data_IF_561986997198
#
_entry.id   IF_561986997198
#
_cell.length_a   1.000
_cell.length_b   1.000
_cell.length_c   1.000
_cell.angle_alpha   90.00
_cell.angle_beta   90.00
_cell.angle_gamma   90.00
#
_symmetry.space_group_name_H-M   'P 1'
#
loop_
_entity.id
_entity.type
_entity.pdbx_description
1 polymer ?
#
# COMPACT_ATOMS: atom_id res chain seq x y z
N UNK A 1 -27.23 1.02 18.83
CA UNK A 1 -25.72 1.46 18.58
C UNK A 1 -25.55 2.63 19.10
N UNK A 2 -24.34 2.60 20.23
CA UNK A 2 -23.70 3.77 20.89
C UNK A 2 -23.16 4.78 19.54
N UNK A 3 -23.49 5.62 19.78
CA UNK A 3 -22.60 6.82 19.08
C UNK A 3 -21.07 6.85 19.09
N UNK A 4 -20.57 6.81 18.45
CA UNK A 4 -18.77 6.77 19.01
C UNK A 4 -18.15 8.24 19.55
N UNK A 5 -17.86 7.86 20.51
CA UNK A 5 -17.87 9.13 21.43
C UNK A 5 -16.73 10.70 20.40
N UNK A 6 -17.48 11.42 20.46
CA UNK A 6 -16.82 12.44 19.95
C UNK A 6 -15.56 13.27 19.94
N UNK A 7 -14.89 12.37 19.48
CA UNK A 7 -12.82 13.43 19.25
C UNK A 7 -12.91 14.66 19.30
N UNK A 8 -13.67 15.16 20.60
CA UNK A 8 -13.03 16.73 20.49
C UNK A 8 -11.92 17.09 20.11
N UNK A 9 -11.35 17.46 19.03
CA UNK A 9 -10.02 17.75 18.60
C UNK A 9 -9.42 19.03 19.69
N UNK A 10 -9.26 18.57 20.70
CA UNK A 10 -8.37 19.34 21.53
C UNK A 10 -6.53 18.85 21.57
N UNK A 11 -5.32 19.45 20.70
CA UNK A 11 -3.97 18.75 20.79
C UNK A 11 -4.18 18.13 22.03
N UNK A 12 -4.60 17.06 22.76
CA UNK A 12 -3.82 16.71 24.09
C UNK A 12 -2.48 15.77 23.28
N UNK A 13 -1.38 16.44 24.21
CA UNK A 13 -0.33 16.42 24.32
C UNK A 13 -0.03 14.78 24.47
N UNK A 14 0.47 14.01 22.91
CA UNK A 14 1.25 13.04 22.62
C UNK A 14 1.33 12.06 23.84
N UNK A 15 0.86 10.94 24.15
CA UNK A 15 1.20 10.28 24.62
C UNK A 15 2.30 9.79 24.94
N UNK A 16 2.96 10.07 25.75
CA UNK A 16 4.70 9.54 25.88
C UNK A 16 4.71 8.47 25.60
N UNK A 17 5.73 8.00 24.12
CA UNK A 17 6.25 6.86 23.91
C UNK A 17 6.37 6.00 25.34
N UNK A 18 5.65 4.23 24.90
CA UNK A 18 6.18 3.34 26.02
C UNK A 18 7.87 3.95 26.42
N UNK A 19 7.93 3.68 28.20
CA UNK A 19 8.54 4.49 28.89
C UNK A 19 10.23 3.41 28.33
N UNK A 20 10.08 2.46 28.02
CA UNK A 20 11.15 1.61 27.43
C UNK A 20 11.40 1.28 26.54
N UNK A 21 12.77 1.61 25.79
CA UNK A 21 13.11 1.41 24.70
C UNK A 21 12.96 -0.19 24.23
N UNK A 22 12.51 -0.50 22.84
CA UNK A 22 12.53 -1.95 22.72
C UNK A 22 14.47 -2.37 22.84
N UNK A 23 14.66 -3.61 23.02
CA UNK A 23 15.78 -4.13 23.52
C UNK A 23 17.15 -3.85 21.88
N UNK A 24 18.11 -3.08 22.26
CA UNK A 24 18.93 -2.82 21.34
C UNK A 24 19.77 -4.65 20.72
N UNK A 25 19.83 -4.32 19.52
CA UNK A 25 20.54 -5.74 18.94
C UNK A 25 21.71 -6.21 19.85
N UNK A 26 22.40 -5.44 20.67
CA UNK A 26 23.53 -5.76 21.40
C UNK A 26 22.83 -6.47 22.86
N UNK A 27 21.48 -6.10 23.64
CA UNK A 27 21.08 -6.66 24.27
C UNK A 27 20.70 -8.21 23.85
N UNK A 28 20.21 -8.43 22.47
CA UNK A 28 19.55 -9.51 22.29
C UNK A 28 20.39 -10.59 21.48
N UNK A 29 21.64 -9.93 20.93
CA UNK A 29 22.34 -10.87 19.92
C UNK A 29 23.61 -11.29 20.54
N UNK A 30 24.09 -10.48 22.04
CA UNK A 30 25.51 -10.01 22.71
C UNK A 30 26.41 -9.53 21.58
N UNK A 31 27.77 -9.76 21.79
CA UNK A 31 28.92 -9.11 21.33
C UNK A 31 28.91 -9.84 19.71
N UNK A 32 27.76 -9.10 18.60
CA UNK A 32 28.25 -9.95 17.05
C UNK A 32 29.57 -8.98 16.72
N UNK A 33 30.21 -9.73 16.36
CA UNK A 33 31.07 -9.76 15.12
C UNK A 33 31.84 -8.26 15.16
N UNK A 34 32.96 -7.59 14.95
CA UNK A 34 32.75 -6.03 14.52
C UNK A 34 32.82 -6.17 12.91
N UNK A 35 32.93 -7.16 11.77
CA UNK A 35 31.82 -7.13 10.86
C UNK A 35 30.65 -6.90 10.56
N UNK A 36 30.49 -7.79 11.73
CA UNK A 36 28.64 -7.67 11.83
C UNK A 36 27.85 -6.44 11.94
N UNK A 37 28.49 -5.67 12.76
CA UNK A 37 28.51 -4.58 13.16
C UNK A 37 29.33 -2.81 12.23
N UNK A 38 29.80 -3.39 11.56
CA UNK A 38 29.85 -2.40 10.43
C UNK A 38 28.96 -2.67 9.09
N UNK A 39 28.93 -4.13 8.74
CA UNK A 39 28.08 -3.74 7.33
C UNK A 39 26.82 -2.73 8.01
N UNK A 40 25.76 -2.97 9.01
CA UNK A 40 24.92 -2.05 8.94
C UNK A 40 24.97 -0.38 8.71
N UNK A 41 26.42 0.07 9.02
CA UNK A 41 26.74 1.50 9.32
C UNK A 41 27.45 1.29 7.56
N UNK A 42 27.81 0.63 7.00
CA UNK A 42 28.11 0.59 5.14
C UNK A 42 26.41 0.99 4.77
N UNK A 43 26.28 0.04 4.76
CA UNK A 43 24.26 0.35 3.97
C UNK A 43 23.64 1.57 4.42
N UNK A 44 23.90 1.76 5.50
CA UNK A 44 22.86 2.99 6.29
C UNK A 44 23.91 4.34 4.84
N UNK A 45 25.67 4.14 4.83
CA UNK A 45 26.39 4.99 4.31
C UNK A 45 26.08 5.32 2.96
N UNK A 46 25.07 4.18 2.27
CA UNK A 46 24.90 4.17 0.43
C UNK A 46 23.21 4.52 0.61
N UNK A 47 22.45 4.08 1.49
CA UNK A 47 20.99 4.11 0.94
C UNK A 47 20.32 5.00 2.18
N UNK A 48 20.94 5.94 2.92
CA UNK A 48 19.80 6.92 3.65
C UNK A 48 19.52 7.88 2.58
N UNK A 49 18.34 7.92 3.62
CA UNK A 49 17.38 9.22 2.66
C UNK A 49 17.96 10.55 2.25
N UNK A 50 18.24 10.93 3.51
CA UNK A 50 19.14 12.22 2.93
C UNK A 50 19.84 12.29 1.52
N UNK A 51 20.43 11.51 1.35
CA UNK A 51 21.50 11.28 -0.03
C UNK A 51 20.69 11.38 -0.83
N UNK A 52 19.63 10.83 -1.12
CA UNK A 52 18.49 10.60 -2.40
C UNK A 52 17.86 12.00 -2.98
N UNK A 53 18.18 12.74 -2.91
CA UNK A 53 17.81 14.04 -3.60
C UNK A 53 19.61 14.45 -4.28
N UNK A 54 20.20 13.44 -4.25
CA UNK A 54 21.70 14.10 -4.64
C UNK A 54 21.82 12.91 -5.73
N UNK A 55 21.04 12.01 -6.02
CA UNK A 55 21.29 10.76 -7.01
C UNK A 55 20.19 10.94 -8.57
N UNK A 56 20.62 10.09 -9.39
CA UNK A 56 19.72 10.56 -10.39
C UNK A 56 18.86 9.58 -10.00
N UNK A 57 17.40 10.03 -11.30
CA UNK A 57 16.35 9.12 -10.77
C UNK A 57 16.19 7.90 -11.88
N UNK A 58 15.46 6.75 -11.54
CA UNK A 58 15.07 5.72 -12.21
C UNK A 58 14.78 6.15 -13.72
N UNK A 59 13.67 7.05 -13.16
CA UNK A 59 12.77 6.51 -14.24
C UNK A 59 12.76 8.46 -15.14
N UNK A 60 14.06 8.74 -15.21
CA UNK A 60 13.82 10.55 -15.13
C UNK A 60 13.70 11.04 -16.46
N UNK A 61 14.05 10.30 -17.37
CA UNK A 61 13.25 10.23 -19.21
C UNK A 61 11.74 9.58 -19.62
N UNK A 62 10.88 8.92 -18.49
CA UNK A 62 9.93 8.46 -18.75
C UNK A 62 8.44 9.67 -18.54
N UNK A 63 8.21 9.51 -19.27
CA UNK A 63 7.20 10.26 -19.30
C UNK A 63 5.55 9.51 -18.99
N UNK A 64 4.56 9.98 -18.47
CA UNK A 64 3.34 9.24 -18.38
C UNK A 64 2.27 9.85 -18.02
N UNK A 65 1.48 9.38 -18.60
CA UNK A 65 -0.12 10.33 -18.98
C UNK A 65 -1.10 9.05 -18.15
N UNK A 66 -1.37 9.92 -16.80
CA UNK A 66 -2.39 8.87 -15.99
C UNK A 66 -3.46 9.57 -16.49
N UNK A 67 -4.53 9.04 -16.57
CA UNK A 67 -5.98 9.19 -17.60
C UNK A 67 -6.84 8.37 -16.81
N UNK A 68 -6.30 7.83 -15.63
CA UNK A 68 -7.15 6.78 -14.76
C UNK A 68 -7.92 7.76 -13.73
N UNK A 69 -9.66 7.08 -13.10
CA UNK A 69 -9.83 8.60 -12.36
C UNK A 69 -10.98 7.22 -11.55
N UNK A 70 -11.21 8.39 -10.63
CA UNK A 70 -12.20 7.79 -9.35
C UNK A 70 -12.06 5.83 -8.66
N UNK A 71 -10.55 5.45 -9.45
CA UNK A 71 -10.25 4.36 -8.53
C UNK A 71 -8.47 4.65 -8.69
N UNK A 72 -8.43 3.67 -7.19
CA UNK A 72 -6.97 3.95 -6.70
C UNK A 72 -5.77 3.48 -7.05
N UNK A 73 -6.18 2.17 -7.89
CA UNK A 73 -5.54 1.20 -9.07
C UNK A 73 -4.54 2.06 -9.70
N UNK A 74 -5.25 3.04 -10.61
CA UNK A 74 -4.10 3.73 -11.40
C UNK A 74 -3.34 4.59 -10.59
N UNK A 75 -3.88 5.38 -9.77
CA UNK A 75 -3.54 5.93 -8.99
C UNK A 75 -2.33 5.77 -8.31
N UNK A 76 -2.22 4.43 -7.78
CA UNK A 76 -1.59 4.09 -7.08
C UNK A 76 -0.46 3.49 -8.20
N UNK A 77 -0.24 3.32 -9.21
CA UNK A 77 0.25 2.73 -10.09
C UNK A 77 1.51 3.66 -10.82
N UNK A 78 1.05 4.92 -11.06
CA UNK A 78 1.35 6.47 -11.36
C UNK A 78 2.02 6.78 -10.18
N UNK A 79 1.90 6.79 -9.43
CA UNK A 79 2.19 7.30 -7.90
C UNK A 79 4.10 6.64 -7.87
N UNK A 80 3.40 5.49 -8.00
CA UNK A 80 5.04 4.65 -7.83
C UNK A 80 5.95 4.88 -8.88
N UNK A 81 5.42 4.88 -9.72
CA UNK A 81 6.69 5.58 -11.30
C UNK A 81 6.71 7.11 -11.40
N UNK A 82 6.10 7.64 -10.75
CA UNK A 82 6.60 9.15 -10.27
C UNK A 82 7.63 9.15 -8.82
N UNK A 83 7.48 8.48 -8.21
CA UNK A 83 8.59 8.69 -6.71
C UNK A 83 9.67 7.55 -7.13
N UNK A 84 9.94 7.21 -8.15
CA UNK A 84 11.14 6.65 -9.21
C UNK A 84 11.69 7.50 -10.03
N UNK A 85 11.19 9.00 -10.30
CA UNK A 85 11.23 9.73 -11.21
C UNK A 85 10.72 10.23 -12.19
N UNK A 86 9.61 9.28 -12.33
CA UNK A 86 8.78 9.93 -13.95
C UNK A 86 8.18 10.91 -14.04
N UNK A 87 8.10 11.55 -14.91
CA UNK A 87 7.27 12.76 -14.77
C UNK A 87 5.79 12.18 -15.39
N UNK A 88 5.02 12.59 -13.94
CA UNK A 88 3.66 11.74 -14.12
C UNK A 88 2.96 13.07 -14.37
N UNK A 89 2.03 13.28 -15.74
CA UNK A 89 1.25 14.03 -15.71
C UNK A 89 -0.82 13.45 -15.61
N UNK A 90 -1.37 13.83 -14.35
CA UNK A 90 -2.37 13.18 -14.20
C UNK A 90 -3.41 14.20 -15.08
N UNK A 91 -4.33 13.33 -15.27
CA UNK A 91 -5.43 14.34 -16.37
C UNK A 91 -6.70 14.06 -15.22
N UNK A 92 -7.32 14.79 -15.36
CA UNK A 92 -8.61 15.13 -15.06
C UNK A 92 -9.71 15.36 -15.73
N UNK A 93 -10.94 15.49 -15.58
CA UNK A 93 -11.97 16.31 -15.97
C UNK A 93 -12.08 17.72 -15.33
N UNK A 94 -12.50 18.57 -16.04
CA UNK A 94 -12.79 19.78 -15.27
C UNK A 94 -13.13 20.27 -14.21
N UNK A 95 -13.76 18.96 -13.80
CA UNK A 95 -14.43 19.38 -12.18
C UNK A 95 -13.58 18.47 -11.37
N UNK A 96 -12.55 17.96 -11.57
CA UNK A 96 -11.58 17.34 -10.59
C UNK A 96 -11.70 15.70 -10.73
N UNK A 97 -10.79 15.27 -10.30
CA UNK A 97 -11.11 13.70 -9.91
C UNK A 97 -12.20 13.41 -8.72
N UNK A 98 -13.28 12.29 -8.98
CA UNK A 98 -14.11 11.74 -7.70
C UNK A 98 -13.44 11.96 -6.43
N UNK A 99 -12.05 10.99 -6.57
CA UNK A 99 -11.39 10.81 -5.16
C UNK A 99 -11.14 12.41 -4.53
N UNK A 100 -10.74 13.32 -4.95
CA UNK A 100 -11.15 14.99 -4.78
C UNK A 100 -11.71 14.50 -3.64
N UNK A 101 -12.55 14.40 -3.43
CA UNK A 101 -14.20 14.80 -2.43
C UNK A 101 -14.07 13.59 -1.59
N UNK A 102 -12.97 12.33 -1.43
CA UNK A 102 -13.35 11.46 -0.25
C UNK A 102 -12.26 11.59 0.64
N UNK A 103 -13.38 11.82 2.16
CA UNK A 103 -12.90 12.06 3.53
C UNK A 103 -13.59 11.17 4.03
N UNK A 104 -12.40 11.03 5.58
CA UNK A 104 -13.71 10.40 6.69
C UNK A 104 -15.01 10.86 7.19
N UNK A 105 -15.76 9.93 7.01
CA UNK A 105 -17.45 10.34 7.38
C UNK A 105 -17.67 11.27 6.62
N UNK A 106 -17.25 11.46 5.55
CA UNK A 106 -17.74 12.64 4.63
C UNK A 106 -17.92 13.85 5.02
N UNK A 107 -16.82 14.41 6.44
CA UNK A 107 -16.55 15.70 6.70
C UNK A 107 -16.00 16.42 6.31
N UNK A 108 -16.25 17.76 6.04
CA UNK A 108 -15.27 18.55 5.01
C UNK A 108 -13.70 19.22 6.26
N UNK A 109 -14.16 19.10 7.68
CA UNK A 109 -12.92 19.38 8.54
C UNK A 109 -11.49 19.02 8.47
N UNK A 110 -12.12 17.18 8.00
CA UNK A 110 -10.71 16.51 7.27
C UNK A 110 -10.75 16.99 6.17
N UNK A 111 -10.66 17.85 5.29
CA UNK A 111 -10.32 17.89 4.02
C UNK A 111 -8.99 18.64 4.10
N UNK A 112 -7.56 18.79 3.55
CA UNK A 112 -6.76 19.65 3.26
C UNK A 112 -7.14 20.65 2.47
N UNK A 113 -6.41 21.88 2.41
CA UNK A 113 -6.54 22.86 1.68
C UNK A 113 -5.52 23.38 1.06
N UNK A 114 -5.09 23.91 0.14
CA UNK A 114 -4.24 24.46 -0.32
C UNK A 114 -4.39 25.63 0.09
N UNK A 115 -2.85 26.46 0.25
CA UNK A 115 -2.56 27.67 0.48
C UNK A 115 -2.69 28.93 -0.65
N UNK A 116 -3.06 28.53 -2.20
CA UNK A 116 -3.36 29.43 -2.67
C UNK A 116 -4.30 29.43 -3.22
N UNK A 117 -5.07 28.60 -3.15
CA UNK A 117 -6.58 29.02 -4.13
C UNK A 117 -7.94 28.54 -2.71
N UNK A 118 -6.78 27.94 -0.90
CA UNK A 118 -8.24 27.46 -0.27
C UNK A 118 -9.09 26.41 -0.60
N UNK A 119 -8.82 25.59 -1.76
CA UNK A 119 -9.64 24.42 -2.42
C UNK A 119 -9.32 23.37 -1.53
N UNK A 120 -10.61 23.22 -1.12
CA UNK A 120 -10.30 21.78 -0.21
C UNK A 120 -10.11 20.29 -1.57
N UNK A 121 -9.56 19.66 -0.82
CA UNK A 121 -9.21 17.95 -1.35
C UNK A 121 -9.08 16.76 -0.19
N UNK A 122 -10.05 15.86 -0.78
CA UNK A 122 -9.67 14.53 0.62
C UNK A 122 -8.40 13.99 0.45
N UNK A 123 -8.43 13.57 1.92
CA UNK A 123 -6.58 12.66 2.37
C UNK A 123 -6.42 11.94 1.64
N UNK A 124 -7.88 11.12 1.03
CA UNK A 124 -7.05 9.97 0.52
C UNK A 124 -6.79 10.34 -1.23
N UNK A 125 -6.98 11.38 -2.04
CA UNK A 125 -6.21 12.18 -3.37
C UNK A 125 -5.22 12.76 -3.22
N UNK A 126 -5.16 13.28 -1.84
CA UNK A 126 -3.66 13.93 -1.32
C UNK A 126 -2.37 12.79 -1.07
N UNK A 127 -2.75 12.03 -0.71
CA UNK A 127 -1.80 10.54 -0.77
C UNK A 127 -1.26 9.82 -1.59
N UNK A 128 -2.13 9.45 -2.68
CA UNK A 128 -1.79 9.18 -3.95
C UNK A 128 -1.80 10.12 -4.97
N UNK A 129 -1.63 11.57 -5.03
CA UNK A 129 -1.04 12.13 -6.24
C UNK A 129 0.18 12.74 -5.62
N UNK A 130 0.82 12.32 -5.12
CA UNK A 130 2.40 12.67 -4.66
C UNK A 130 3.20 12.43 -5.95
N UNK A 131 3.71 13.75 -6.11
CA UNK A 131 4.96 13.98 -7.03
C UNK A 131 4.47 14.00 -9.01
N UNK A 132 3.10 14.08 -9.10
CA UNK A 132 2.34 13.87 -9.93
C UNK A 132 2.21 15.67 -10.53
N UNK A 133 2.37 15.92 -11.67
CA UNK A 133 1.45 17.55 -12.28
C UNK A 133 -0.01 17.13 -12.75
N UNK A 134 -0.71 18.62 -12.27
CA UNK A 134 -2.70 18.56 -12.53
C UNK A 134 -2.91 18.70 -13.80
N UNK A 135 -3.49 18.18 -14.38
CA UNK A 135 -4.13 18.60 -15.46
C UNK A 135 -5.56 18.70 -15.66
N UNK A 136 -6.15 19.65 -16.20
CA UNK A 136 -7.97 19.20 -17.00
C UNK A 136 -7.76 19.02 -17.93
N UNK A 137 -8.60 17.74 -19.01
CA UNK A 137 -9.02 17.73 -20.14
C UNK A 137 -10.31 16.59 -19.89
N UNK A 138 -11.07 17.40 -20.90
CA UNK A 138 -12.93 16.52 -21.04
C UNK A 138 -12.78 15.67 -22.05
N UNK A 139 -12.19 14.72 -21.80
CA UNK A 139 -12.14 13.48 -22.62
C UNK A 139 -13.84 12.89 -23.19
N UNK A 140 -14.96 13.28 -22.91
CA UNK A 140 -16.07 13.66 -23.01
C UNK A 140 -16.36 13.90 -24.47
N UNK A 141 -15.73 15.39 -24.32
CA UNK A 141 -15.58 16.30 -25.95
C UNK A 141 -14.88 15.78 -26.92
N UNK A 142 -15.23 15.69 -28.14
CA UNK A 142 -14.14 15.05 -29.11
C UNK A 142 -12.93 15.51 -29.27
N UNK A 143 -13.14 17.18 -28.77
CA UNK A 143 -11.95 18.39 -28.53
C UNK A 143 -10.99 17.67 -27.55
N UNK A 144 -11.31 17.39 -26.44
CA UNK A 144 -10.25 16.96 -25.27
C UNK A 144 -9.79 15.57 -26.10
N UNK A 145 -10.55 14.88 -26.65
CA UNK A 145 -9.91 13.33 -27.42
C UNK A 145 -9.02 14.11 -28.27
N UNK A 146 -8.84 14.87 -29.25
CA UNK A 146 -8.13 15.39 -30.26
C UNK A 146 -7.04 15.95 -29.47
N UNK A 147 -7.19 16.60 -28.61
CA UNK A 147 -5.79 17.08 -27.92
C UNK A 147 -5.04 15.67 -27.01
N UNK A 148 -5.71 15.00 -26.54
CA UNK A 148 -5.28 13.27 -25.36
C UNK A 148 -4.25 13.06 -26.65
N UNK A 149 -4.94 12.62 -27.72
CA UNK A 149 -3.96 12.28 -29.26
C UNK A 149 -2.80 12.71 -29.18
N UNK A 150 -2.88 14.17 -29.45
CA UNK A 150 -1.57 15.06 -29.54
C UNK A 150 -0.26 14.66 -28.10
N UNK A 151 -0.95 14.84 -27.24
CA UNK A 151 -0.12 14.56 -25.58
C UNK A 151 0.50 12.83 -25.73
N UNK A 152 -0.23 12.00 -26.44
CA UNK A 152 0.13 10.54 -26.74
C UNK A 152 0.98 10.43 -27.83
N UNK A 153 1.65 11.39 -28.66
CA UNK A 153 2.92 11.61 -29.00
C UNK A 153 4.01 12.10 -28.53
N UNK A 154 3.55 12.82 -27.28
CA UNK A 154 4.83 13.43 -26.36
C UNK A 154 5.16 12.54 -24.79
N UNK A 155 4.69 11.08 -24.69
CA UNK A 155 4.66 10.42 -23.78
C UNK A 155 4.83 9.13 -23.76
N UNK A 156 5.89 8.75 -23.13
CA UNK A 156 6.13 6.98 -22.77
C UNK A 156 4.99 6.10 -22.65
N UNK A 157 4.17 6.54 -21.66
CA UNK A 157 3.49 5.83 -20.93
C UNK A 157 1.67 6.61 -21.33
N UNK A 158 0.81 5.80 -21.43
CA UNK A 158 -0.45 5.81 -20.86
C UNK A 158 -1.10 4.95 -19.79
N UNK A 159 -1.86 5.39 -18.65
CA UNK A 159 -2.52 4.68 -17.64
C UNK A 159 -3.78 4.91 -17.99
N UNK A 160 -4.91 4.22 -17.59
CA UNK A 160 -6.48 4.12 -17.85
C UNK A 160 -7.25 3.26 -17.37
N UNK A 161 -8.69 3.40 -16.98
CA UNK A 161 -9.60 2.63 -16.13
C UNK A 161 -10.88 3.20 -16.89
N UNK A 162 -11.23 3.17 -18.29
CA UNK A 162 -12.25 3.25 -18.47
C UNK A 162 -13.24 2.23 -19.25
N UNK A 163 -14.28 1.92 -18.79
CA UNK A 163 -15.28 0.59 -19.27
C UNK A 163 -14.59 0.47 -20.53
N UNK A 164 -14.70 -1.37 -20.42
CA UNK A 164 -14.12 -1.83 -21.21
C UNK A 164 -14.61 -1.29 -23.01
N UNK A 165 -13.56 -1.02 -23.24
CA UNK A 165 -13.65 -0.85 -24.84
C UNK A 165 -14.29 0.63 -25.22
N UNK A 166 -14.45 1.31 -24.50
CA UNK A 166 -15.07 2.51 -24.24
C UNK A 166 -14.21 3.62 -25.12
N UNK A 167 -12.84 3.30 -24.83
CA UNK A 167 -11.88 4.47 -25.47
C UNK A 167 -11.04 4.46 -27.04
N UNK A 168 -11.82 2.92 -26.81
CA UNK A 168 -11.47 2.29 -28.54
C UNK A 168 -12.80 3.16 -29.35
N UNK A 169 -13.98 3.13 -28.46
CA UNK A 169 -15.35 3.48 -29.20
C UNK A 169 -14.99 5.18 -29.66
N UNK A 170 -13.90 6.06 -28.61
CA UNK A 170 -13.84 6.86 -28.61
C UNK A 170 -12.72 7.47 -29.59
N UNK A 171 -12.37 6.29 -30.31
CA UNK A 171 -10.77 6.69 -31.19
C UNK A 171 -9.37 7.26 -30.47
N UNK A 172 -9.35 6.54 -29.49
CA UNK A 172 -8.18 7.00 -28.53
C UNK A 172 -7.86 5.84 -27.21
N UNK A 173 -8.33 4.46 -28.23
CA UNK A 173 -7.46 3.49 -27.58
C UNK A 173 -6.45 2.82 -28.09
N UNK A 174 -5.70 1.79 -27.87
CA UNK A 174 -4.18 1.41 -27.58
C UNK A 174 -4.41 1.14 -29.23
N UNK A 175 -4.94 0.61 -29.83
CA UNK A 175 -5.19 0.29 -31.41
C UNK A 175 -4.89 1.74 -32.35
N UNK A 176 -5.90 2.89 -31.41
CA UNK A 176 -4.86 3.91 -32.45
C UNK A 176 -4.04 4.84 -31.82
N UNK A 177 -4.04 4.85 -30.45
CA UNK A 177 -2.73 5.28 -29.97
C UNK A 177 -1.19 5.10 -30.45
N UNK A 178 -1.14 3.53 -30.34
CA UNK A 178 0.37 3.01 -30.78
C UNK A 178 0.39 3.04 -32.21
N UNK A 179 -0.55 3.45 -33.13
CA UNK A 179 -0.31 3.61 -34.50
C UNK A 179 0.45 5.30 -34.21
N UNK A 180 0.32 6.23 -33.48
CA UNK A 180 0.79 7.40 -33.47
C UNK A 180 2.03 7.28 -32.81
N UNK A 181 1.91 6.97 -31.95
CA UNK A 181 2.77 6.39 -30.88
C UNK A 181 3.71 4.65 -31.08
N UNK A 182 4.16 3.95 -32.06
CA UNK A 182 4.81 3.02 -31.46
C UNK A 182 5.47 2.45 -30.58
N UNK A 183 6.15 3.73 -29.85
CA UNK A 183 6.78 3.23 -28.54
C UNK A 183 5.81 3.09 -27.30
N UNK A 184 4.76 3.77 -27.48
CA UNK A 184 3.66 3.77 -26.22
C UNK A 184 3.68 2.27 -25.63
N UNK A 185 3.66 2.69 -24.52
CA UNK A 185 2.76 1.28 -23.35
C UNK A 185 1.98 2.05 -22.69
N UNK A 186 0.98 0.95 -23.23
CA UNK A 186 -0.43 1.37 -22.94
C UNK A 186 -0.64 0.35 -21.76
N UNK A 187 -0.90 1.02 -20.77
CA UNK A 187 -2.02 0.18 -19.07
C UNK A 187 -3.43 0.47 -19.41
N UNK A 188 -4.01 -0.65 -18.84
CA UNK A 188 -5.29 -0.56 -18.84
C UNK A 188 -5.34 -0.94 -17.72
N UNK A 189 -6.15 -0.83 -16.35
CA UNK A 189 -5.99 -0.76 -14.99
C UNK A 189 -7.83 -0.91 -14.65
N UNK A 190 -7.99 -1.82 -13.96
CA UNK A 190 -9.52 -1.51 -13.48
C UNK A 190 -10.01 -2.91 -12.69
N UNK A 191 -10.61 -3.21 -12.36
CA UNK A 191 -11.27 -4.75 -11.39
C UNK A 191 -11.13 -6.37 -11.56
N UNK A 192 -11.62 -6.40 -13.36
CA UNK A 192 -11.94 -7.47 -13.95
C UNK A 192 -11.09 -7.59 -14.73
N UNK A 193 -10.54 -6.89 -15.92
CA UNK A 193 -10.15 -6.75 -17.15
C UNK A 193 -11.08 -6.44 -18.34
N UNK A 194 -10.68 -6.47 -19.28
CA UNK A 194 -11.67 -5.93 -20.76
C UNK A 194 -12.19 -6.66 -21.43
N UNK A 195 -11.57 -8.25 -20.84
CA UNK A 195 -12.12 -9.43 -21.86
C UNK A 195 -12.48 -10.11 -20.84
N UNK A 196 -13.28 -11.46 -21.34
CA UNK A 196 -14.08 -12.43 -20.68
C UNK A 196 -15.48 -12.24 -19.80
N UNK A 197 -16.13 -13.26 -19.80
CA UNK A 197 -17.36 -13.11 -19.41
C UNK A 197 -18.09 -12.27 -18.82
N UNK A 198 -17.25 -11.48 -17.94
CA UNK A 198 -17.80 -10.55 -17.12
C UNK A 198 -17.41 -9.40 -17.54
N UNK A 199 -16.80 -9.05 -18.20
CA UNK A 199 -16.02 -7.54 -19.15
C UNK A 199 -17.22 -6.47 -18.58
N UNK A 200 -18.26 -6.46 -19.52
CA UNK A 200 -19.80 -5.83 -19.25
C UNK A 200 -19.97 -5.82 -17.67
N UNK A 201 -19.80 -6.28 -17.04
CA UNK A 201 -20.46 -6.64 -15.90
C UNK A 201 -20.44 -5.26 -14.73
N UNK A 202 -21.35 -4.02 -14.97
CA UNK A 202 -20.60 -2.83 -13.86
C UNK A 202 -20.89 -3.05 -12.52
N UNK A 203 -20.32 -2.02 -11.73
CA UNK A 203 -19.88 -1.84 -10.07
C UNK A 203 -18.93 -2.62 -9.38
N UNK A 204 -17.97 -2.99 -10.08
CA UNK A 204 -16.74 -3.64 -9.22
C UNK A 204 -15.69 -2.51 -8.87
N UNK A 205 -16.01 -2.31 -7.57
CA UNK A 205 -14.69 -1.52 -6.82
C UNK A 205 -13.84 -2.62 -5.55
N UNK A 206 -12.82 -1.76 -5.48
CA UNK A 206 -12.13 -2.79 -4.60
C UNK A 206 -12.77 -3.57 -3.32
N UNK A 207 -13.64 -2.91 -2.58
CA UNK A 207 -14.53 -3.96 -1.96
C UNK A 207 -14.98 -5.28 -2.66
N UNK A 208 -15.78 -5.19 -3.31
CA UNK A 208 -16.44 -6.20 -4.27
C UNK A 208 -14.71 -7.09 -4.96
N UNK A 209 -13.87 -6.40 -5.48
CA UNK A 209 -12.43 -7.31 -5.76
C UNK A 209 -12.08 -8.13 -5.07
N UNK A 210 -11.96 -7.44 -3.37
CA UNK A 210 -12.17 -8.36 -2.33
C UNK A 210 -12.81 -9.75 -1.95
N UNK A 211 -14.04 -9.38 -2.11
CA UNK A 211 -14.94 -10.43 -1.94
C UNK A 211 -15.00 -11.32 -3.30
N UNK A 212 -14.89 -10.92 -4.53
CA UNK A 212 -14.83 -11.78 -5.08
C UNK A 212 -13.69 -13.09 -5.67
N UNK A 213 -12.49 -12.46 -4.98
CA UNK A 213 -10.99 -13.00 -5.38
C UNK A 213 -10.74 -14.31 -4.33
N UNK A 214 -11.95 -14.17 -3.11
CA UNK A 214 -11.73 -15.64 -2.21
C UNK A 214 -11.26 -15.31 -0.89
N UNK A 215 -10.25 -13.25 -0.98
CA UNK A 215 -9.67 -13.18 -0.25
C UNK A 215 -10.49 -13.05 1.32
N UNK A 216 -11.75 -12.19 1.12
CA UNK A 216 -12.63 -12.10 2.35
C UNK A 216 -13.55 -13.23 2.81
N UNK A 217 -13.43 -14.44 2.06
CA UNK A 217 -13.99 -15.45 2.67
C UNK A 217 -12.84 -16.38 3.80
N UNK A 218 -11.82 -15.58 2.92
CA UNK A 218 -10.97 -16.37 4.25
C UNK A 218 -10.34 -15.36 5.40
N UNK A 219 -10.75 -14.39 5.68
CA UNK A 219 -10.57 -13.55 6.58
C UNK A 219 -12.09 -13.22 7.19
N UNK A 220 -11.37 -13.03 8.81
CA UNK A 220 -12.37 -13.06 9.71
C UNK A 220 -12.26 -13.89 10.58
N UNK A 221 -13.06 -13.72 12.20
CA UNK A 221 -13.28 -15.27 13.15
C UNK A 221 -13.96 -16.39 12.58
N UNK A 222 -13.41 -17.42 13.32
CA UNK A 222 -13.97 -18.59 13.00
C UNK A 222 -15.58 -18.48 12.97
N UNK A 223 -16.15 -19.35 12.17
CA UNK A 223 -17.39 -19.37 12.03
C UNK A 223 -18.61 -19.97 13.18
N UNK A 224 -17.53 -21.17 13.96
CA UNK A 224 -18.35 -21.53 15.54
C UNK A 224 -18.30 -20.57 16.50
N UNK A 225 -16.99 -19.54 16.09
CA UNK A 225 -17.33 -17.98 17.80
C UNK A 225 -18.22 -17.18 16.58
N UNK A 226 -19.26 -17.42 15.38
CA UNK A 226 -19.81 -16.58 14.93
C UNK A 226 -19.40 -15.00 14.16
N UNK A 227 -17.89 -15.87 13.67
CA UNK A 227 -17.19 -15.10 12.94
C UNK A 227 -17.58 -14.74 11.78
N UNK A 228 -17.66 -13.36 11.05
CA UNK A 228 -18.58 -13.34 9.59
C UNK A 228 -17.19 -12.56 8.48
N UNK A 229 -16.96 -13.26 7.28
CA UNK A 229 -16.48 -12.29 6.07
C UNK A 229 -15.79 -11.07 6.18
N UNK A 230 -14.67 -10.97 6.45
CA UNK A 230 -14.13 -9.46 6.90
C UNK A 230 -13.85 -8.95 5.71
N UNK A 231 -14.14 -7.97 5.15
CA UNK A 231 -12.73 -7.44 4.42
C UNK A 231 -12.03 -6.59 5.39
N UNK A 232 -10.88 -6.28 4.40
CA UNK A 232 -9.55 -5.33 4.94
C UNK A 232 -9.86 -3.71 5.05
N UNK A 233 -9.60 -3.18 6.30
CA UNK A 233 -9.95 -1.60 6.22
C UNK A 233 -9.45 -0.64 5.27
N UNK A 234 -8.08 -1.62 4.52
CA UNK A 234 -7.27 -0.92 3.48
C UNK A 234 -8.30 -0.93 2.07
N UNK A 235 -7.45 -0.31 1.40
CA UNK A 235 -8.04 -0.48 -0.61
C UNK A 235 -6.70 -1.85 -0.97
N UNK A 236 -7.19 -2.60 -0.30
CA UNK A 236 -5.81 -4.14 -0.34
C UNK A 236 -5.69 -4.30 -1.87
N UNK A 237 -6.81 -4.45 -2.75
CA UNK A 237 -7.06 -5.00 -3.98
C UNK A 237 -6.32 -4.24 -5.05
N UNK A 238 -6.86 -2.96 -4.94
CA UNK A 238 -6.49 -1.15 -5.75
C UNK A 238 -4.98 -1.33 -5.64
N UNK A 239 -3.98 -1.25 -4.23
CA UNK A 239 -3.02 -1.42 -4.41
C UNK A 239 -2.09 -2.30 -4.68
N UNK A 240 -2.61 -3.54 -4.68
CA UNK A 240 -2.20 -5.09 -5.07
C UNK A 240 -2.27 -5.07 -6.45
N UNK A 241 -3.19 -4.45 -6.87
CA UNK A 241 -3.48 -4.65 -8.77
C UNK A 241 -2.63 -3.63 -9.19
N UNK A 242 -2.49 -2.02 -8.60
CA UNK A 242 -1.81 -1.15 -9.09
C UNK A 242 -0.30 -1.52 -9.17
N UNK A 243 0.12 -1.53 -7.71
CA UNK A 243 1.48 -2.45 -7.79
C UNK A 243 2.33 -3.42 -9.24
N UNK A 244 0.81 -4.25 -9.03
CA UNK A 244 1.26 -5.44 -10.82
C UNK A 244 1.68 -4.13 -12.07
N UNK A 245 0.55 -3.49 -11.88
CA UNK A 245 0.88 -2.38 -13.44
C UNK A 245 1.92 -1.43 -13.27
N UNK A 246 2.22 -1.27 -12.31
CA UNK A 246 3.90 -0.50 -12.39
C UNK A 246 4.93 -1.34 -12.47
N UNK A 247 4.93 -2.78 -12.04
CA UNK A 247 5.74 -3.53 -12.16
C UNK A 247 5.70 -3.88 -13.66
N UNK A 248 4.49 -4.23 -14.02
CA UNK A 248 3.79 -4.75 -15.82
C UNK A 248 4.69 -3.24 -16.70
N UNK A 249 4.77 -2.58 -16.44
CA UNK A 249 5.33 -0.67 -16.88
C UNK A 249 6.31 -0.42 -17.17
N UNK A 250 7.32 -1.06 -15.89
CA UNK A 250 8.65 -0.61 -15.99
C UNK A 250 9.44 -1.87 -16.45
N UNK A 251 8.53 -3.16 -16.62
CA UNK A 251 8.95 -4.44 -17.14
C UNK A 251 8.96 -4.49 -18.90
N UNK A 252 7.68 -3.46 -19.41
CA UNK A 252 7.31 -3.38 -20.91
C UNK A 252 8.70 -2.07 -21.02
N UNK A 253 8.41 -1.13 -20.35
CA UNK A 253 9.81 -0.42 -20.76
C UNK A 253 11.11 -0.62 -21.06
N UNK A 254 11.21 -1.55 -19.90
CA UNK A 254 12.57 -2.13 -20.25
C UNK A 254 13.46 -3.13 -20.85
N UNK A 255 11.73 -3.80 -21.57
CA UNK A 255 11.61 -4.31 -23.02
C UNK A 255 11.67 -3.66 -24.00
N UNK A 256 11.33 -2.97 -24.00
CA UNK A 256 11.25 -1.44 -25.44
C UNK A 256 12.20 -1.39 -25.66
N UNK A 257 13.30 -1.14 -24.47
CA UNK A 257 14.74 -0.52 -24.85
C UNK A 257 15.52 -1.59 -25.10
N UNK A 258 15.58 -2.65 -24.73
CA UNK A 258 16.22 -3.88 -25.25
C UNK A 258 16.27 -4.58 -26.44
N UNK A 259 15.11 -4.38 -27.09
CA UNK A 259 15.08 -5.39 -28.06
C UNK A 259 14.28 -4.34 -29.26
N UNK A 260 12.97 -4.14 -29.76
CA UNK A 260 12.55 -3.66 -30.98
C UNK A 260 12.46 -2.14 -30.94
N UNK A 261 12.49 -1.42 -29.46
CA UNK A 261 12.13 -0.16 -29.37
C UNK A 261 10.50 0.37 -29.21
N UNK A 262 9.72 -0.99 -29.53
CA UNK A 262 7.99 -0.44 -29.57
C UNK A 262 7.92 -0.83 -28.19
N UNK A 263 6.76 -0.35 -27.60
CA UNK A 263 5.80 -0.30 -26.66
C UNK A 263 4.67 -1.38 -27.05
N UNK A 264 4.08 -1.43 -26.38
CA UNK A 264 2.88 -2.38 -25.77
C UNK A 264 1.51 -2.36 -24.97
N UNK A 265 0.93 -3.11 -24.93
CA UNK A 265 -0.29 -2.87 -24.20
C UNK A 265 -0.16 -3.75 -22.99
N UNK A 266 -0.77 -3.54 -21.59
CA UNK A 266 -0.89 -4.62 -20.46
C UNK A 266 -1.88 -3.80 -19.72
N UNK A 267 -2.38 -4.95 -19.02
CA UNK A 267 -3.65 -5.26 -18.91
C UNK A 267 -3.07 -5.84 -17.01
N UNK A 268 -3.57 -4.81 -16.34
CA UNK A 268 -3.55 -4.71 -14.46
C UNK A 268 -5.02 -5.09 -13.71
N UNK A 269 -5.34 -5.69 -13.13
CA UNK A 269 -6.71 -6.07 -12.37
C UNK A 269 -6.76 -5.81 -10.83
N UNK A 270 -7.58 -5.74 -10.05
CA UNK A 270 -7.59 -5.56 -8.80
C UNK A 270 -7.96 -6.81 -8.62
N UNK A 271 -8.53 -7.58 -8.49
CA UNK A 271 -9.48 -8.55 -8.38
C UNK A 271 -8.15 -10.04 -8.66
N UNK A 272 -7.56 -9.86 -10.16
CA UNK A 272 -6.27 -11.20 -10.40
C UNK A 272 -5.21 -10.88 -9.34
N UNK A 273 -4.70 -9.60 -9.22
CA UNK A 273 -3.96 -9.26 -8.12
C UNK A 273 -4.01 -9.61 -6.81
N UNK A 274 -4.89 -10.16 -6.08
CA UNK A 274 -5.48 -10.53 -4.63
C UNK A 274 -5.60 -11.91 -5.08
N UNK A 275 -6.34 -12.94 -6.49
CA UNK A 275 -6.34 -13.65 -6.67
C UNK A 275 -3.84 -14.70 -6.15
N UNK A 276 -4.01 -13.38 -6.97
CA UNK A 276 -2.46 -14.08 -6.78
C UNK A 276 -1.50 -14.09 -5.44
N UNK A 277 -2.25 -13.46 -4.63
CA UNK A 277 -1.25 -13.49 -3.10
C UNK A 277 -2.32 -13.96 -2.23
N UNK A 278 -3.14 -14.84 -2.48
CA UNK A 278 -3.66 -16.09 -1.87
C UNK A 278 -3.32 -17.27 -0.95
N UNK A 279 -1.91 -17.06 -1.60
CA UNK A 279 -0.55 -17.92 -0.69
C UNK A 279 -1.20 -19.27 -1.21
N UNK A 280 -0.76 -20.56 -0.28
CA UNK A 280 -0.89 -21.88 -0.98
C UNK A 280 -2.23 -22.53 -0.74
N UNK A 281 -3.74 -21.58 -1.01
CA UNK A 281 -4.76 -22.16 -0.83
C UNK A 281 -5.42 -22.33 -2.12
N UNK A 282 -4.72 -22.32 -3.39
CA UNK A 282 -4.72 -22.57 -4.20
C UNK A 282 -4.31 -24.67 -4.86
N UNK A 283 -3.00 -24.45 -4.24
CA UNK A 283 -2.37 -25.55 -4.50
C UNK A 283 -3.40 -26.61 -3.04
N UNK A 284 -3.38 -26.10 -2.16
CA UNK A 284 -4.41 -26.83 -1.31
C UNK A 284 -5.51 -27.38 -1.64
N UNK A 285 -6.73 -26.41 -2.35
CA UNK A 285 -7.65 -27.12 -2.77
C UNK A 285 -7.71 -27.87 -4.00
N UNK A 286 -6.51 -27.34 -4.87
CA UNK A 286 -6.59 -28.46 -5.92
C UNK A 286 -5.56 -29.66 -5.66
N UNK A 287 -5.40 -29.79 -4.64
CA UNK A 287 -5.03 -31.74 -4.59
C UNK A 287 -6.07 -32.26 -3.74
N UNK A 288 -7.17 -31.90 -2.66
CA UNK A 288 -7.93 -32.75 -2.26
C UNK A 288 -9.27 -31.93 -1.77
N UNK A 289 -9.59 -30.65 -2.82
CA UNK A 289 -11.34 -30.00 -2.50
C UNK A 289 -10.84 -29.31 -1.78
N UNK A 290 -10.07 -29.26 -0.35
CA UNK A 290 -10.15 -28.40 0.35
C UNK A 290 -10.83 -26.87 0.15
N UNK A 291 -11.46 -26.35 1.54
CA UNK A 291 -11.95 -24.86 1.61
C UNK A 291 -11.03 -24.32 3.05
N UNK A 292 -10.21 -23.36 2.41
CA UNK A 292 -9.59 -22.47 3.69
C UNK A 292 -10.75 -22.15 4.55
N UNK A 293 -10.67 -22.55 5.83
CA UNK A 293 -12.01 -21.66 6.69
C UNK A 293 -11.20 -20.26 7.70
N UNK A 294 -12.10 -19.14 7.75
CA UNK A 294 -11.67 -18.30 8.59
C UNK A 294 -10.92 -19.14 9.77
N UNK A 295 -10.52 -18.59 10.14
CA UNK A 295 -9.36 -18.91 11.56
C UNK A 295 -8.77 -18.07 12.66
N UNK A 296 -9.43 -16.77 11.92
CA UNK A 296 -9.17 -15.14 13.41
C UNK A 296 -7.80 -14.57 12.97
N UNK A 297 -7.14 -14.36 14.36
CA UNK A 297 -5.88 -14.18 14.84
C UNK A 297 -5.07 -15.22 14.55
N UNK A 298 -5.44 -16.40 14.47
CA UNK A 298 -4.75 -17.88 14.90
C UNK A 298 -3.77 -18.21 12.89
N UNK A 299 -3.03 -18.74 12.95
CA UNK A 299 -2.40 -19.86 11.65
C UNK A 299 -2.79 -20.95 11.71
N UNK A 300 -3.19 -21.61 10.33
CA UNK A 300 -3.44 -22.91 10.35
C UNK A 300 -2.27 -23.99 10.10
N UNK A 301 -0.96 -23.13 9.86
CA UNK A 301 0.22 -23.87 9.64
C UNK A 301 0.94 -24.10 10.94
N UNK A 302 0.70 -22.64 11.87
CA UNK A 302 2.02 -22.41 12.45
C UNK A 302 1.29 -22.56 14.06
N UNK A 303 1.33 -22.92 14.89
CA UNK A 303 1.20 -22.48 16.60
C UNK A 303 2.51 -22.68 17.38
N UNK A 304 2.79 -21.65 18.13
CA UNK A 304 2.18 -19.97 18.17
C UNK A 304 2.28 -19.13 17.01
N UNK A 305 1.10 -18.41 16.09
CA UNK A 305 1.69 -17.65 15.13
C UNK A 305 0.25 -16.69 15.46
N UNK A 306 -0.01 -15.80 16.28
CA UNK A 306 -1.38 -15.35 16.67
C UNK A 306 -1.05 -13.54 17.10
N UNK A 307 -1.95 -13.07 16.99
CA UNK A 307 -2.18 -11.73 17.74
C UNK A 307 -2.91 -11.83 18.73
N UNK A 308 -2.97 -11.44 20.42
CA UNK A 308 -3.26 -11.84 21.35
C UNK A 308 -3.36 -10.70 22.06
N UNK A 309 -4.33 -10.65 23.15
CA UNK A 309 -4.39 -9.03 23.87
C UNK A 309 -3.43 -9.68 25.05
N UNK A 310 -3.13 -8.33 25.44
CA UNK A 310 -2.22 -7.75 26.21
C UNK A 310 -1.97 -7.23 27.41
N UNK A 311 -1.24 -6.53 28.51
CA UNK A 311 -2.11 -5.75 29.17
C UNK A 311 -2.64 -4.15 29.07
N UNK A 312 -1.47 -3.43 28.05
CA UNK A 312 -2.06 -2.49 27.48
C UNK A 312 -2.41 -2.22 25.49
N UNK A 313 -2.64 -3.34 25.10
CA UNK A 313 -3.61 -3.33 23.84
C UNK A 313 -3.40 -5.20 23.36
N UNK A 314 -2.55 -5.47 22.56
CA UNK A 314 -2.45 -6.49 21.45
C UNK A 314 -0.98 -6.62 20.79
N UNK A 315 -0.78 -7.82 20.80
CA UNK A 315 0.72 -7.97 19.95
C UNK A 315 0.70 -9.43 19.48
N UNK A 316 1.55 -9.46 18.72
CA UNK A 316 2.30 -10.87 17.84
C UNK A 316 2.88 -11.53 18.50
N UNK A 317 2.89 -12.52 18.74
CA UNK A 317 3.72 -13.95 19.32
C UNK A 317 4.18 -14.78 18.18
N UNK A 318 4.88 -14.81 17.12
CA UNK A 318 5.64 -15.66 16.44
C UNK A 318 6.58 -17.18 16.59
N UNK A 319 6.24 -17.99 16.66
CA UNK A 319 6.74 -19.11 17.43
C UNK A 319 7.36 -20.40 16.30
N UNK A 320 7.44 -19.92 14.81
CA UNK A 320 6.93 -21.36 13.69
C UNK A 320 7.67 -22.44 13.89
N UNK A 321 9.00 -22.65 14.49
CA UNK A 321 10.06 -23.71 14.63
C UNK A 321 10.07 -24.20 16.14
N UNK A 322 10.42 -25.51 15.97
CA UNK A 322 10.30 -25.99 17.65
C UNK A 322 11.30 -25.42 18.42
N UNK A 323 12.28 -25.03 17.94
CA UNK A 323 13.06 -24.22 19.24
C UNK A 323 12.61 -22.88 19.36
N UNK A 324 11.93 -22.65 18.34
CA UNK A 324 11.26 -21.23 18.54
C UNK A 324 10.10 -21.39 19.89
N UNK A 325 9.34 -22.24 19.71
CA UNK A 325 8.17 -22.78 20.24
C UNK A 325 8.31 -23.24 22.25
N UNK A 326 9.87 -23.72 21.96
CA UNK A 326 10.14 -24.12 23.41
C UNK A 326 10.50 -23.06 24.05
N UNK A 327 11.48 -21.90 23.36
CA UNK A 327 11.55 -20.42 23.97
C UNK A 327 10.63 -19.40 24.54
N UNK A 328 9.65 -19.32 23.85
CA UNK A 328 8.54 -19.05 24.27
C UNK A 328 8.25 -19.78 25.67
N UNK A 329 7.82 -20.88 25.59
CA UNK A 329 7.19 -21.50 26.50
C UNK A 329 8.24 -21.28 28.29
N UNK A 330 9.70 -21.69 27.66
CA UNK A 330 10.81 -21.72 28.91
C UNK A 330 10.74 -19.96 29.40
N UNK A 331 9.91 -18.79 28.60
CA UNK A 331 10.04 -17.54 29.33
C UNK A 331 9.02 -17.18 30.18
N UNK A 332 7.64 -18.09 29.33
CA UNK A 332 6.44 -17.87 29.64
C UNK A 332 6.31 -19.10 31.54
N UNK A 333 6.86 -19.82 31.15
CA UNK A 333 7.28 -20.33 32.54
C UNK A 333 7.98 -19.98 33.47
N UNK A 334 8.86 -18.88 33.16
CA UNK A 334 9.40 -18.07 34.21
C UNK A 334 8.34 -17.36 35.37
N UNK A 335 7.03 -17.05 35.23
CA UNK A 335 6.12 -16.65 35.61
C UNK A 335 4.62 -16.78 35.94
N UNK A 336 4.22 -18.20 35.26
CA UNK A 336 3.55 -18.66 34.77
C UNK A 336 3.87 -20.30 35.27
N UNK A 337 3.77 -20.93 36.26
CA UNK A 337 4.57 -22.24 36.79
C UNK A 337 3.51 -23.41 36.20
N UNK A 338 2.37 -23.56 35.67
CA UNK A 338 0.88 -23.99 34.82
C UNK A 338 2.27 -24.54 33.60
N UNK A 339 3.27 -23.50 32.92
CA UNK A 339 3.88 -24.27 31.68
C UNK A 339 4.43 -24.98 31.95
N UNK A 340 5.45 -25.85 32.69
CA UNK A 340 6.05 -26.67 32.70
C UNK A 340 5.16 -28.19 32.76
N UNK A 341 4.27 -28.14 33.80
CA UNK A 341 3.60 -29.78 33.42
C UNK A 341 2.42 -29.63 32.27
N UNK A 342 1.82 -28.45 31.83
CA UNK A 342 0.66 -28.47 31.15
C UNK A 342 1.30 -28.71 29.49
N UNK A 343 2.42 -28.07 29.12
CA UNK A 343 3.27 -27.58 28.19
C UNK A 343 4.55 -28.31 28.16
N UNK A 344 5.73 -28.07 28.43
CA UNK A 344 7.08 -28.24 28.37
C UNK A 344 7.40 -29.93 28.59
N UNK A 345 6.19 -30.24 29.74
CA UNK A 345 5.93 -31.84 29.81
C UNK A 345 4.93 -32.90 28.81
N UNK A 346 4.25 -32.25 27.76
CA UNK A 346 3.23 -32.77 27.13
C UNK A 346 4.14 -33.12 26.02
N UNK A 347 4.13 -34.82 25.48
CA UNK A 347 4.74 -35.32 24.92
C UNK A 347 4.27 -34.40 23.41
N UNK A 348 2.74 -34.37 23.25
CA UNK A 348 1.94 -34.23 22.20
C UNK A 348 1.66 -32.85 22.01
N UNK A 349 2.58 -31.89 22.34
CA UNK A 349 3.52 -30.48 22.03
C UNK A 349 4.69 -30.48 21.44
N UNK A 350 5.65 -31.54 21.17
CA UNK A 350 6.44 -31.54 21.08
C UNK A 350 7.40 -31.33 19.70
N UNK A 351 6.26 -31.23 18.71
CA UNK A 351 6.42 -31.25 17.22
C UNK A 351 5.01 -30.11 17.13
N UNK A 352 5.60 -29.67 15.62
CA UNK A 352 4.73 -28.94 14.84
C UNK A 352 3.42 -29.27 14.62
N UNK A 353 3.40 -29.97 13.85
CA UNK A 353 2.31 -31.01 13.39
C UNK A 353 1.54 -31.54 14.35
N UNK A 354 1.48 -32.00 15.81
CA UNK A 354 0.84 -32.33 17.00
C UNK A 354 0.00 -30.83 17.45
N UNK A 355 0.84 -29.72 17.51
CA UNK A 355 0.02 -28.72 17.91
C UNK A 355 -0.51 -27.83 17.06
N UNK A 356 -1.29 -28.48 15.99
CA UNK A 356 -1.97 -27.66 14.95
C UNK A 356 -3.83 -27.99 15.53
N UNK A 357 -3.81 -29.20 16.08
CA UNK A 357 -5.17 -29.79 16.19
C UNK A 357 -5.76 -28.37 17.60
N UNK A 358 -6.92 -28.39 17.10
CA UNK A 358 -8.00 -26.72 17.58
C UNK A 358 -7.40 -26.99 19.40
N UNK A 359 -8.09 -27.83 19.49
CA UNK A 359 -7.76 -28.12 21.16
C UNK A 359 -6.38 -27.68 21.90
N UNK A 360 -5.81 -27.86 21.01
CA UNK A 360 -4.33 -28.21 21.61
C UNK A 360 -3.60 -26.55 21.21
N UNK A 361 -4.22 -26.10 20.24
CA UNK A 361 -3.99 -24.72 20.08
C UNK A 361 -4.65 -23.82 20.90
N UNK A 362 -6.03 -24.19 21.24
CA UNK A 362 -6.92 -23.54 22.37
C UNK A 362 -5.92 -23.48 23.57
N UNK A 363 -5.84 -24.59 23.96
CA UNK A 363 -4.72 -24.25 25.82
C UNK A 363 -3.74 -23.48 25.56
N UNK A 364 -2.71 -23.53 24.09
CA UNK A 364 -1.30 -22.95 24.43
C UNK A 364 -1.56 -21.55 24.55
N UNK A 365 -2.69 -20.77 23.08
CA UNK A 365 -3.06 -20.02 23.22
C UNK A 365 -4.24 -19.39 25.04
N UNK A 366 -4.28 -20.00 25.49
CA UNK A 366 -5.40 -19.61 26.76
C UNK A 366 -3.61 -19.36 27.63
N UNK A 367 -3.20 -20.13 27.98
CA UNK A 367 -1.85 -19.78 28.76
C UNK A 367 -0.69 -18.79 28.14
N UNK A 368 -1.06 -18.47 27.07
CA UNK A 368 0.00 -17.22 26.42
C UNK A 368 -1.02 -15.89 26.72
N UNK A 369 -2.27 -16.37 27.09
CA UNK A 369 -2.76 -15.52 27.00
C UNK A 369 -2.79 -14.75 29.11
N UNK A 370 -2.89 -15.40 29.69
CA UNK A 370 -2.85 -15.49 31.02
C UNK A 370 -1.49 -14.66 31.63
N UNK A 371 -0.53 -15.13 30.51
CA UNK A 371 0.83 -14.34 30.85
C UNK A 371 0.96 -12.98 30.22
N UNK A 372 0.52 -12.80 28.78
CA UNK A 372 0.08 -11.21 28.05
C UNK A 372 -0.61 -10.29 29.15
N UNK A 373 -1.49 -10.73 29.81
CA UNK A 373 -2.69 -10.06 30.65
C UNK A 373 -1.44 -9.01 31.91
N UNK A 374 -0.85 -9.96 32.80
CA UNK A 374 0.06 -9.18 33.65
C UNK A 374 0.95 -8.42 32.78
N UNK A 375 1.31 -8.82 31.52
CA UNK A 375 2.65 -7.34 30.49
C UNK A 375 1.99 -7.02 29.62
N UNK A 376 2.53 -5.84 29.39
CA UNK A 376 2.44 -4.74 28.60
C UNK A 376 2.86 -5.27 27.40
N UNK A 377 2.72 -4.52 26.18
CA UNK A 377 3.43 -4.87 24.85
C UNK A 377 5.07 -4.72 24.90
N UNK A 378 5.93 -3.65 25.42
CA UNK A 378 7.46 -3.55 25.30
C UNK A 378 7.84 -4.57 26.54
N UNK A 379 7.39 -4.89 27.57
CA UNK A 379 7.67 -6.25 28.45
C UNK A 379 7.76 -7.26 27.84
N UNK A 380 6.91 -7.73 27.57
CA UNK A 380 6.10 -9.02 26.78
C UNK A 380 7.66 -9.14 25.60
N UNK A 381 7.23 -8.16 24.50
CA UNK A 381 8.03 -8.25 23.25
C UNK A 381 9.78 -8.11 24.09
N UNK A 382 10.55 -7.35 24.89
CA UNK A 382 11.45 -7.13 25.60
C UNK A 382 12.28 -8.70 26.25
N UNK A 383 11.24 -9.19 27.11
CA UNK A 383 11.43 -10.70 27.15
C UNK A 383 11.51 -11.82 26.09
N UNK A 384 11.25 -11.82 24.97
CA UNK A 384 10.45 -13.00 24.37
C UNK A 384 11.91 -12.48 23.52
N UNK A 385 12.28 -11.32 22.73
CA UNK A 385 13.09 -10.75 21.52
C UNK A 385 14.54 -11.13 22.28
N UNK A 386 14.68 -11.37 23.71
CA UNK A 386 16.02 -11.56 23.99
C UNK A 386 16.11 -13.66 24.01
N UNK A 387 15.22 -14.04 23.64
CA UNK A 387 15.24 -15.91 23.61
C UNK A 387 15.02 -15.38 22.21
N UNK A 388 15.30 -14.97 21.29
CA UNK A 388 15.36 -14.54 19.77
C UNK A 388 13.78 -14.95 19.03
N UNK A 389 12.27 -14.98 19.83
CA UNK A 389 11.38 -14.90 19.59
C UNK A 389 10.49 -13.89 18.49
N UNK A 390 10.14 -14.40 17.58
CA UNK A 390 9.60 -12.83 16.62
C UNK A 390 8.79 -12.95 17.50
N UNK A 391 8.59 -11.48 17.95
CA UNK A 391 7.10 -10.51 18.37
C UNK A 391 6.84 -9.32 18.30
N UNK A 392 6.26 -8.65 18.51
CA UNK A 392 6.08 -6.96 18.23
C UNK A 392 4.30 -6.75 18.96
N UNK A 393 4.11 -5.26 19.27
CA UNK A 393 3.00 -5.04 19.63
C UNK A 393 2.14 -4.60 18.29
N UNK A 394 1.05 -4.21 18.50
CA UNK A 394 0.56 -4.01 17.02
C UNK A 394 -0.08 -2.28 17.67
N UNK A 395 0.55 -1.98 16.77
CA UNK A 395 0.62 -0.13 16.86
C UNK A 395 -0.01 0.51 16.00
N UNK A 396 -0.83 1.38 16.40
CA UNK A 396 -1.91 2.29 16.04
C UNK A 396 -0.73 3.58 14.94
N UNK A 397 -1.48 4.23 14.50
CA UNK A 397 -0.83 5.30 13.34
C UNK A 397 -0.12 5.96 13.89
N UNK A 398 -0.43 6.88 15.34
CA UNK A 398 0.12 7.74 15.81
C UNK A 398 1.22 7.53 16.53
N UNK A 399 1.27 5.54 16.89
CA UNK A 399 2.47 5.27 17.32
C UNK A 399 3.54 4.73 16.33
N UNK A 400 3.16 4.46 15.26
CA UNK A 400 3.90 4.33 14.03
C UNK A 400 4.96 5.68 13.62
N UNK A 401 4.03 6.41 13.67
CA UNK A 401 4.76 7.80 13.48
C UNK A 401 5.90 8.42 14.67
N UNK A 402 5.80 7.85 15.33
CA UNK A 402 6.59 8.12 16.64
C UNK A 402 7.79 7.38 16.46
N UNK A 403 7.80 5.85 16.36
CA UNK A 403 8.44 4.58 16.42
C UNK A 403 9.83 5.40 16.31
N UNK A 404 10.70 5.08 16.77
CA UNK A 404 11.97 5.51 16.68
C UNK A 404 12.85 4.88 15.23
N UNK A 405 12.35 3.39 14.96
CA UNK A 405 13.31 2.88 13.87
C UNK A 405 12.44 3.33 12.61
N UNK A 406 11.31 3.68 12.84
CA UNK A 406 10.83 4.27 11.52
C UNK A 406 10.85 6.11 11.16
N UNK A 407 11.04 6.47 12.38
CA UNK A 407 11.20 8.01 12.25
C UNK A 407 13.13 7.96 11.23
N UNK A 408 13.78 7.00 11.96
CA UNK A 408 15.28 7.10 11.61
C UNK A 408 15.41 6.63 10.35
N UNK A 409 14.50 6.18 9.38
CA UNK A 409 14.10 5.29 8.37
C UNK A 409 13.58 6.54 7.51
N UNK A 410 12.81 7.62 8.25
CA UNK A 410 12.06 8.38 7.08
C UNK A 410 11.02 7.87 6.23
N UNK A 411 10.71 6.50 7.22
CA UNK A 411 9.28 5.59 6.44
C UNK A 411 8.19 6.67 6.77
N UNK A 412 8.07 7.35 7.88
CA UNK A 412 7.20 8.05 8.53
C UNK A 412 7.66 9.32 8.57
N UNK A 413 7.63 10.99 7.97
CA UNK A 413 8.09 11.67 8.11
C UNK A 413 7.20 12.54 8.03
N UNK A 414 7.12 14.02 8.61
CA UNK A 414 6.60 15.30 8.17
C UNK A 414 7.52 15.65 6.91
N UNK A 415 6.62 16.26 6.34
CA UNK A 415 6.77 16.64 5.17
C UNK A 415 6.33 18.51 5.00
N UNK A 416 6.83 18.98 4.58
CA UNK A 416 6.95 20.44 4.40
C UNK A 416 6.75 20.92 2.71
N UNK A 417 5.12 20.50 2.50
CA UNK A 417 5.03 20.91 1.44
C UNK A 417 4.31 22.52 0.96
N UNK A 418 4.90 22.88 -0.24
CA UNK A 418 4.48 24.46 -0.62
C UNK A 418 3.46 24.71 -0.59
N UNK A 419 2.15 23.75 -1.04
CA UNK A 419 1.04 24.26 -1.37
C UNK A 419 -0.15 23.89 -0.13
N UNK A 420 0.50 22.45 0.88
CA UNK A 420 -0.07 22.18 1.78
C UNK A 420 0.54 22.37 3.18
N UNK A 421 1.29 22.51 3.14
CA UNK A 421 2.28 22.58 4.20
C UNK A 421 2.74 21.33 5.12
N UNK A 422 2.86 21.71 6.57
CA UNK A 422 3.07 20.41 7.17
C UNK A 422 2.42 19.18 7.33
N UNK A 423 2.86 18.01 6.14
CA UNK A 423 1.95 17.18 6.46
C UNK A 423 2.57 15.89 6.75
N UNK A 424 2.10 15.15 7.77
CA UNK A 424 2.50 13.66 8.11
C UNK A 424 2.70 12.70 6.99
N UNK A 425 3.27 12.09 6.20
CA UNK A 425 3.31 11.19 5.40
C UNK A 425 4.67 9.71 4.79
N UNK A 426 3.98 8.94 4.75
CA UNK A 426 4.71 7.52 4.38
C UNK A 426 5.89 7.29 3.56
N UNK A 427 7.01 7.80 3.17
CA UNK A 427 7.76 7.85 2.61
C UNK A 427 7.69 6.26 1.46
N UNK A 428 8.49 6.14 0.42
CA UNK A 428 8.61 4.92 -0.48
C UNK A 428 9.54 4.40 -0.14
N UNK A 429 9.11 2.84 0.43
CA UNK A 429 10.12 1.96 0.76
C UNK A 429 11.08 1.41 0.08
N UNK A 430 11.35 2.09 -1.59
CA UNK A 430 12.89 1.64 -2.05
C UNK A 430 13.40 2.48 -1.53
N UNK A 431 14.46 1.90 -1.03
CA UNK A 431 16.12 2.40 -0.44
C UNK A 431 17.15 1.88 -1.55
N UNK A 432 17.21 2.61 -2.12
CA UNK A 432 18.35 2.11 -3.32
C UNK A 432 19.30 2.85 -3.80
N UNK A 433 20.33 2.25 -3.60
CA UNK A 433 21.94 2.85 -3.41
C UNK A 433 22.08 3.94 -4.39
N UNK A 434 21.85 3.69 -5.58
CA UNK A 434 22.06 5.03 -7.04
C UNK A 434 20.40 5.63 -7.40
N UNK A 435 19.45 5.24 -7.46
CA UNK A 435 18.63 5.37 -8.05
C UNK A 435 17.20 5.52 -6.97
N UNK A 436 17.54 6.25 -5.92
CA UNK A 436 16.54 6.05 -4.69
C UNK A 436 15.11 6.65 -5.07
N UNK A 437 13.73 6.44 -4.99
CA UNK A 437 12.77 6.68 -4.72
C UNK A 437 12.70 7.85 -3.99
N UNK A 438 11.91 8.72 -4.38
CA UNK A 438 11.85 9.96 -3.47
C UNK A 438 10.39 10.63 -3.37
N UNK A 439 9.88 11.20 -2.42
CA UNK A 439 9.16 12.49 -2.61
C UNK A 439 9.47 14.07 -2.86
N UNK A 440 9.06 14.26 -3.57
CA UNK A 440 9.08 16.05 -4.12
C UNK A 440 8.17 16.76 -3.61
N UNK A 441 6.52 16.69 -3.53
CA UNK A 441 5.42 16.97 -3.28
C UNK A 441 4.51 15.97 -3.07
N UNK A 442 3.56 16.57 -2.43
CA UNK A 442 2.22 15.29 -2.37
C UNK A 442 0.98 15.96 -3.34
N UNK A 443 0.00 16.75 -3.40
CA UNK A 443 -1.02 17.09 -4.43
C UNK A 443 -0.98 18.15 -5.42
N UNK A 444 -1.42 18.28 -6.03
CA UNK A 444 -2.15 19.87 -6.90
C UNK A 444 -3.32 20.33 -6.77
N UNK A 445 -3.74 21.20 -6.84
CA UNK A 445 -4.67 21.68 -7.09
C UNK A 445 -5.29 21.10 -8.47
N UNK A 446 -7.05 21.20 -8.74
CA UNK A 446 -6.82 20.84 -9.67
C UNK A 446 -6.75 21.89 -10.87
N UNK A 447 -6.20 21.62 -11.80
CA UNK A 447 -5.67 21.61 -13.68
C UNK A 447 -4.21 22.63 -13.22
N UNK A 448 -3.53 22.72 -11.75
CA UNK A 448 -2.68 23.47 -11.21
C UNK A 448 -1.53 23.70 -12.38
N UNK A 449 -1.83 22.89 -13.14
CA UNK A 449 -0.32 22.62 -14.17
C UNK A 449 -0.70 22.62 -15.27
N UNK A 450 -2.00 23.32 -15.90
CA UNK A 450 -2.70 22.97 -16.98
C UNK A 450 -1.50 24.06 -18.07
N UNK A 451 -1.32 25.24 -17.54
CA UNK A 451 -0.17 26.23 -18.63
C UNK A 451 1.01 25.60 -18.69
N UNK A 452 1.55 24.99 -17.61
CA UNK A 452 3.15 24.63 -17.83
C UNK A 452 2.98 23.38 -18.89
N UNK A 453 2.23 22.26 -18.86
CA UNK A 453 2.47 21.44 -19.60
C UNK A 453 1.82 21.72 -21.24
N UNK A 454 0.16 22.14 -21.12
CA UNK A 454 -0.05 22.27 -22.29
C UNK A 454 0.82 23.35 -23.26
N UNK A 455 1.42 24.74 -22.93
CA UNK A 455 2.13 25.26 -23.28
C UNK A 455 3.36 24.76 -23.97
N UNK A 456 4.39 23.74 -22.63
CA UNK A 456 5.41 23.13 -23.04
C UNK A 456 5.22 21.61 -24.13
N UNK A 457 4.25 21.14 -24.03
CA UNK A 457 4.08 19.98 -25.04
C UNK A 457 3.34 20.13 -26.41
N UNK A 458 2.30 21.43 -26.16
CA UNK A 458 1.65 21.40 -27.21
C UNK A 458 1.81 23.05 -27.90
N UNK A 459 2.52 23.70 -26.79
CA UNK A 459 2.99 25.56 -27.58
C UNK A 459 1.25 25.76 -27.54
N UNK A 460 0.63 25.26 -26.24
CA UNK A 460 -0.82 26.44 -26.24
C UNK A 460 -0.61 27.59 -26.06
N UNK A 461 -1.19 28.39 -26.36
CA UNK A 461 -0.89 29.99 -26.16
C UNK A 461 -1.94 30.40 -25.31
N UNK A 462 -2.11 31.76 -24.94
CA UNK A 462 -3.35 32.29 -24.05
C UNK A 462 -4.46 31.96 -24.62
N UNK A 463 -4.61 32.59 -25.65
CA UNK A 463 -5.83 32.37 -26.78
C UNK A 463 -6.03 30.68 -26.58
N UNK A 464 -6.04 29.78 -26.83
CA UNK A 464 -6.09 28.68 -26.25
C UNK A 464 -6.27 28.28 -25.19
N UNK A 465 -6.31 28.68 -23.96
CA UNK A 465 -6.74 28.86 -22.81
C UNK A 465 -7.93 29.00 -22.73
N UNK A 466 -8.47 30.06 -23.02
CA UNK A 466 -8.89 31.00 -23.08
C UNK A 466 -10.69 30.55 -23.69
N UNK A 467 -10.18 30.20 -25.16
CA UNK A 467 -11.40 29.26 -25.95
C UNK A 467 -12.00 28.37 -25.47
N UNK A 468 -10.45 27.15 -24.82
CA UNK A 468 -10.94 25.85 -24.50
C UNK A 468 -11.40 25.78 -22.87
N UNK A 469 -11.03 26.81 -22.40
CA UNK A 469 -11.94 26.51 -20.69
C UNK A 469 -13.42 27.58 -20.84
N UNK A 470 -13.62 28.59 -21.63
CA UNK A 470 -15.37 29.13 -22.11
C UNK A 470 -15.86 27.65 -22.79
N UNK A 471 -15.14 26.82 -23.47
CA UNK A 471 -15.89 25.21 -23.75
C UNK A 471 -15.60 24.17 -22.51
N UNK A 472 -15.11 24.19 -21.70
CA UNK A 472 -14.54 23.56 -20.47
C UNK A 472 -14.24 22.10 -20.74
N UNK A 473 -13.16 22.26 -21.82
CA UNK A 473 -12.85 21.16 -22.51
C UNK A 473 -11.09 21.21 -21.46
N UNK A 474 -10.44 22.02 -21.11
CA UNK A 474 -9.55 22.03 -19.78
C UNK A 474 -10.03 23.42 -18.68
#
# INVERSE_FOLDING_TARGET
MAEPETLKGGRRGRPPWPATPPPTAEEVYGSLSEQAREYPKFLESIVHPDKAFNKPEALDRVRVLDCSSGMIIGHWASSMLAELGGEVIQVEPPGGDPLRRLTPFGRKEYMARDKQRGEPVGLHFLHEMRNKLAITLDLEKKEGRDILKKLAAHVDVIIENGTPGQWDKWGIGYRQLSKLNPRLVYCWVGQRGQWGPLKDKPGMRDPVAQCASGFVHGTGDPKEFGGRPTRSGMWVADHVGGTAAAMGIVAALLHRERTSGKGQFIEATAAEGIIRILDYNWVWHGMDGSIRPRYGNWDLAINIYAVNPCKDGYMMVGGGHDRLWYRIWKTVGDEVPQVEEEILADTNLRNISERLPHTRQVKTYTLLCEWLKDNTRAEAERKLVRQEVASGGVLAVHEVAEYPHFKYRRQVEEFDDQLYGKVLVASSPNLAEKIPARLKWIGRPVGHDNEEVYRRLLGFTRDDFDRLGKRGVV
#
